data_IF_436326355780
#
_entry.id   IF_436326355780
#
_cell.length_a   1.000
_cell.length_b   1.000
_cell.length_c   1.000
_cell.angle_alpha   90.00
_cell.angle_beta   90.00
_cell.angle_gamma   90.00
#
_symmetry.space_group_name_H-M   'P 1'
#
loop_
_entity.id
_entity.type
_entity.pdbx_description
1 polymer ?
#
# COMPACT_ATOMS: atom_id res chain seq x y z
N UNK A 1 8.45 11.76 18.78
CA UNK A 1 8.91 12.72 17.71
C UNK A 1 8.78 11.81 16.33
N UNK A 2 8.00 10.20 16.15
CA UNK A 2 8.51 9.58 14.93
C UNK A 2 6.91 9.60 14.41
N UNK A 3 6.22 10.22 14.69
CA UNK A 3 4.79 10.58 14.65
C UNK A 3 4.62 11.61 13.34
N UNK A 4 5.35 12.69 13.82
CA UNK A 4 5.51 14.15 13.12
C UNK A 4 6.25 13.82 11.46
N UNK A 5 7.11 13.31 11.50
CA UNK A 5 7.79 13.05 10.02
C UNK A 5 6.54 11.65 9.14
N UNK A 6 5.45 11.00 10.11
CA UNK A 6 4.73 10.38 9.07
C UNK A 6 3.62 11.02 8.89
N UNK A 7 3.26 12.18 9.56
CA UNK A 7 2.07 13.60 9.11
C UNK A 7 2.19 14.75 8.06
N UNK A 8 3.85 14.77 8.15
CA UNK A 8 4.41 16.25 7.27
C UNK A 8 4.51 15.78 6.34
N UNK A 9 4.28 14.47 5.43
CA UNK A 9 5.02 13.94 3.65
C UNK A 9 6.15 14.14 3.34
N UNK A 10 7.34 14.92 4.13
CA UNK A 10 8.57 15.23 3.81
C UNK A 10 9.27 13.84 3.83
N UNK A 11 9.25 12.67 4.21
CA UNK A 11 10.35 11.70 4.27
C UNK A 11 9.61 10.82 3.09
N UNK A 12 7.72 10.97 2.91
CA UNK A 12 7.06 10.28 1.99
C UNK A 12 7.08 10.49 0.47
N UNK A 13 7.50 11.75 0.19
CA UNK A 13 7.42 12.44 -1.12
C UNK A 13 9.35 12.01 -1.40
N UNK A 14 10.57 11.67 -0.90
CA UNK A 14 11.63 11.66 -0.96
C UNK A 14 11.79 9.84 -1.40
N UNK A 15 11.24 9.07 -0.66
CA UNK A 15 10.74 7.43 -0.89
C UNK A 15 10.10 7.18 -2.22
N UNK A 16 8.62 7.89 -2.01
CA UNK A 16 8.06 7.99 -3.43
C UNK A 16 8.68 8.44 -5.02
N UNK A 17 9.56 9.40 -5.00
CA UNK A 17 10.40 10.04 -5.33
C UNK A 17 11.42 8.89 -6.40
N UNK A 18 12.29 8.52 -5.28
CA UNK A 18 13.57 7.20 -5.76
C UNK A 18 13.16 6.06 -4.77
N UNK A 19 11.95 4.97 -5.17
CA UNK A 19 11.56 3.89 -4.42
C UNK A 19 12.81 2.82 -4.34
N UNK A 20 13.23 2.88 -5.22
CA UNK A 20 14.72 1.64 -5.83
C UNK A 20 15.71 2.01 -4.32
N UNK A 21 15.65 3.00 -3.81
CA UNK A 21 17.35 3.30 -3.03
C UNK A 21 16.23 2.82 -1.69
N UNK A 22 15.26 2.76 -1.26
CA UNK A 22 14.72 2.53 -0.10
C UNK A 22 13.50 0.84 0.23
N UNK A 23 13.60 0.64 -1.26
CA UNK A 23 12.53 -0.35 -1.23
C UNK A 23 13.26 -1.49 -1.89
N UNK A 24 13.88 -3.11 -1.23
CA UNK A 24 13.93 -3.72 -1.74
C UNK A 24 13.17 -4.58 -2.60
N UNK A 25 13.08 -4.95 -3.91
CA UNK A 25 12.08 -5.99 -4.30
C UNK A 25 12.04 -7.22 -3.94
N UNK A 26 11.53 -8.19 -4.20
CA UNK A 26 11.30 -9.88 -3.61
C UNK A 26 10.57 -10.19 -4.79
N UNK A 27 11.21 -10.54 -5.95
CA UNK A 27 10.55 -11.13 -7.18
C UNK A 27 10.11 -12.19 -6.95
N UNK A 28 9.76 -13.37 -5.77
CA UNK A 28 9.28 -14.52 -5.17
C UNK A 28 7.71 -13.71 -4.43
N UNK A 29 7.31 -12.21 -4.00
CA UNK A 29 6.52 -11.68 -3.55
C UNK A 29 4.94 -11.89 -4.40
N UNK A 30 4.99 -11.26 -5.64
CA UNK A 30 4.33 -11.44 -6.34
C UNK A 30 3.43 -12.73 -6.66
N UNK A 31 4.60 -14.00 -7.16
CA UNK A 31 4.05 -15.05 -7.62
C UNK A 31 3.49 -15.89 -5.99
N UNK A 32 3.76 -15.74 -5.12
CA UNK A 32 3.71 -16.22 -3.83
C UNK A 32 2.04 -15.73 -3.64
N UNK A 33 1.57 -14.40 -3.34
CA UNK A 33 0.15 -14.04 -3.32
C UNK A 33 -0.50 -14.36 -3.97
N UNK A 34 -0.12 -14.29 -5.78
CA UNK A 34 -1.15 -15.08 -6.77
C UNK A 34 -1.25 -16.48 -6.59
N UNK A 35 -0.56 -17.18 -6.07
CA UNK A 35 -0.54 -18.87 -5.64
C UNK A 35 -1.76 -19.16 -4.60
N UNK A 36 -1.51 -17.86 -3.77
CA UNK A 36 -2.35 -18.35 -2.30
C UNK A 36 -3.56 -17.39 -2.92
N UNK A 37 -4.08 -16.51 -3.96
CA UNK A 37 -5.24 -16.66 -3.99
C UNK A 37 -5.69 -17.56 -4.99
N UNK A 38 -5.03 -17.84 -6.00
CA UNK A 38 -5.51 -19.53 -7.01
C UNK A 38 -6.03 -20.47 -5.97
N UNK A 39 -5.31 -21.05 -4.75
CA UNK A 39 -5.49 -22.09 -3.97
C UNK A 39 -7.14 -21.86 -2.96
N UNK A 40 -7.56 -20.52 -3.40
CA UNK A 40 -8.32 -20.07 -2.68
C UNK A 40 -8.11 -19.36 -1.35
N UNK A 41 -7.22 -19.25 -1.03
CA UNK A 41 -6.82 -18.47 0.13
C UNK A 41 -7.22 -16.90 -0.11
N UNK A 42 -8.08 -16.15 1.48
CA UNK A 42 -8.40 -15.20 1.54
C UNK A 42 -7.43 -13.90 2.06
N UNK A 43 -6.68 -13.10 1.30
CA UNK A 43 -5.85 -11.88 1.48
C UNK A 43 -6.15 -11.16 1.46
N UNK A 44 -5.22 -10.37 2.84
CA UNK A 44 -5.26 -8.55 2.96
C UNK A 44 -4.41 -7.96 3.29
N UNK A 45 -4.04 -6.72 3.32
CA UNK A 45 -3.15 -5.72 3.21
C UNK A 45 -3.82 -5.07 4.14
N UNK A 46 -3.14 -4.97 5.33
CA UNK A 46 -3.17 -4.11 6.62
C UNK A 46 -2.23 -2.62 6.87
N UNK A 47 -1.97 -1.78 6.71
CA UNK A 47 -0.90 -0.76 6.99
C UNK A 47 -1.51 0.43 7.60
N UNK A 48 -0.71 0.88 8.47
CA UNK A 48 -0.24 1.99 9.12
C UNK A 48 -0.42 3.38 7.82
N UNK A 49 0.15 2.81 6.74
CA UNK A 49 0.43 4.04 5.79
C UNK A 49 -0.78 4.49 5.30
N UNK A 50 -0.58 5.94 4.52
CA UNK A 50 -1.94 6.47 3.99
C UNK A 50 -1.54 5.95 2.68
N UNK A 51 -3.01 6.27 1.84
CA UNK A 51 -2.95 5.43 0.39
C UNK A 51 -1.79 6.02 -1.04
N UNK A 52 -1.33 6.93 -0.27
CA UNK A 52 -0.44 7.93 -1.24
C UNK A 52 1.13 7.03 -1.11
N UNK A 53 1.19 6.93 0.04
CA UNK A 53 2.49 6.11 -0.14
C UNK A 53 2.31 4.61 -0.52
N UNK A 54 0.85 3.90 -0.10
CA UNK A 54 1.00 2.43 -0.07
C UNK A 54 1.29 2.23 -1.58
N UNK A 55 -0.18 3.15 -2.87
CA UNK A 55 -0.05 3.26 -3.92
C UNK A 55 1.37 2.98 -4.60
N UNK A 56 2.17 3.97 -4.15
CA UNK A 56 4.06 4.00 -4.67
C UNK A 56 4.74 2.68 -4.68
N UNK A 57 4.43 2.40 -3.34
CA UNK A 57 5.51 1.28 -2.57
C UNK A 57 4.67 0.06 -3.35
N UNK A 58 3.35 -0.38 -3.54
CA UNK A 58 3.18 -1.75 -4.24
C UNK A 58 3.21 -1.54 -5.49
N UNK A 59 2.54 -0.14 -6.38
CA UNK A 59 2.78 -0.16 -7.41
C UNK A 59 4.37 -0.76 -8.05
N UNK A 60 5.60 -0.31 -7.04
CA UNK A 60 6.94 -0.56 -7.68
C UNK A 60 7.73 -1.83 -7.25
N UNK A 61 6.74 -2.26 -6.39
CA UNK A 61 6.92 -4.31 -5.74
C UNK A 61 6.64 -4.73 -6.94
N UNK A 62 5.16 -4.66 -6.99
CA UNK A 62 4.31 -5.48 -7.86
C UNK A 62 5.57 -5.32 -9.35
N UNK A 63 5.41 -4.59 -10.21
CA UNK A 63 6.23 -4.30 -11.65
C UNK A 63 7.86 -4.72 -11.04
N UNK A 64 8.19 -4.36 -10.21
CA UNK A 64 10.08 -4.79 -9.36
C UNK A 64 10.61 -3.16 -10.17
N UNK A 65 9.86 -2.62 -10.50
CA UNK A 65 10.63 -1.21 -10.95
C UNK A 65 9.42 -0.74 -10.61
N UNK A 66 10.07 1.60 -11.25
CA UNK A 66 9.18 2.59 -11.72
C UNK A 66 8.30 2.44 -12.98
N UNK A 67 6.86 2.84 -12.79
CA UNK A 67 6.22 2.98 -13.92
C UNK A 67 5.58 3.91 -13.81
N UNK A 68 5.27 4.17 -15.10
CA UNK A 68 4.61 5.67 -15.61
C UNK A 68 3.51 6.10 -14.83
N UNK A 69 2.76 7.41 -14.59
CA UNK A 69 1.49 7.64 -14.27
C UNK A 69 0.24 6.90 -14.71
N UNK A 70 0.34 6.63 -16.36
CA UNK A 70 -0.48 5.76 -16.45
C UNK A 70 -1.32 4.30 -15.94
N UNK A 71 0.21 3.76 -15.68
CA UNK A 71 0.62 2.53 -15.08
C UNK A 71 0.14 2.64 -13.43
N UNK A 72 0.37 3.36 -12.89
CA UNK A 72 0.63 3.72 -11.54
C UNK A 72 -0.88 4.04 -11.34
N UNK A 73 -1.55 4.59 -12.16
CA UNK A 73 -3.39 5.04 -11.98
C UNK A 73 -4.10 3.52 -12.01
N UNK A 74 -3.52 2.79 -11.87
CA UNK A 74 -4.19 1.59 -12.25
C UNK A 74 -4.28 0.46 -11.17
N UNK A 75 -3.41 0.35 -10.07
CA UNK A 75 -3.06 0.02 -9.21
C UNK A 75 -3.11 -1.21 -8.99
N UNK A 76 -2.97 -2.22 -10.36
CA UNK A 76 -2.57 -3.61 -10.63
C UNK A 76 -2.53 -4.36 -9.28
N UNK A 77 -2.28 -4.12 -8.65
CA UNK A 77 -1.39 -5.04 -7.08
C UNK A 77 -2.19 -4.98 -6.17
N UNK A 78 -3.85 -4.28 -6.47
CA UNK A 78 -4.32 -3.93 -5.47
C UNK A 78 -5.34 -5.68 -6.11
N UNK A 79 -5.31 -6.34 -6.99
CA UNK A 79 -5.92 -7.22 -7.15
C UNK A 79 -5.20 -9.16 -6.48
N UNK A 80 -3.91 -8.74 -5.76
CA UNK A 80 -3.11 -9.57 -5.09
C UNK A 80 -3.90 -9.68 -4.04
N UNK A 81 -4.27 -8.83 -3.30
CA UNK A 81 -5.70 -8.73 -2.21
C UNK A 81 -7.33 -8.84 -2.20
N UNK A 82 -7.68 -9.39 -1.37
CA UNK A 82 -9.55 -9.25 -1.11
C UNK A 82 -9.80 -7.99 -0.67
N UNK A 83 -8.94 -7.61 0.44
CA UNK A 83 -9.42 -6.74 1.27
C UNK A 83 -8.05 -5.83 1.32
N UNK A 84 -7.74 -4.36 0.92
CA UNK A 84 -6.87 -3.53 1.37
C UNK A 84 -7.14 -1.99 1.98
N UNK A 85 -6.65 -2.13 3.35
CA UNK A 85 -6.72 -1.03 4.43
C UNK A 85 -5.76 -0.39 4.68
N UNK A 86 -5.37 1.14 4.35
CA UNK A 86 -4.59 1.73 4.55
C UNK A 86 -4.89 2.79 6.05
N UNK A 87 -4.07 3.43 6.11
CA UNK A 87 -3.83 4.70 7.39
C UNK A 87 -4.76 3.76 8.88
N UNK A 88 -4.49 2.52 9.04
CA UNK A 88 -5.47 1.71 9.74
C UNK A 88 -4.99 1.93 11.49
N UNK A 89 -4.16 3.07 11.58
CA UNK A 89 -3.65 3.30 13.04
C UNK A 89 -3.61 2.38 13.95
N UNK A 90 -3.11 1.46 13.50
CA UNK A 90 -2.69 -0.15 14.54
C UNK A 90 -1.99 0.79 15.36
N UNK A 91 -1.88 -0.35 16.91
CA UNK A 91 -2.87 -1.28 17.16
C UNK A 91 -4.83 -0.86 17.49
N UNK A 92 -4.85 0.17 17.37
CA UNK A 92 -6.23 0.40 17.59
C UNK A 92 -7.11 0.05 15.99
N UNK A 93 -6.60 -0.14 14.89
CA UNK A 93 -7.47 -0.85 14.38
C UNK A 93 -8.27 -2.21 14.96
N UNK A 94 -7.51 -2.80 15.73
CA UNK A 94 -7.60 -4.11 16.28
C UNK A 94 -8.54 -4.43 17.69
N UNK A 95 -8.39 -2.78 18.47
CA UNK A 95 -8.87 -3.16 19.90
C UNK A 95 -9.77 -1.86 19.78
N UNK A 96 -10.11 -0.78 18.91
CA UNK A 96 -11.17 0.60 19.29
C UNK A 96 -12.44 -0.22 17.56
N UNK A 97 -13.52 -0.52 18.96
CA UNK A 97 -14.67 -0.55 18.26
C UNK A 97 -15.48 0.42 17.46
N UNK A 98 -15.08 1.83 17.97
CA UNK A 98 -15.49 3.44 17.35
C UNK A 98 -14.35 3.88 16.46
N UNK A 99 -13.77 3.15 15.95
CA UNK A 99 -12.58 3.82 14.66
C UNK A 99 -13.46 3.51 13.65
N UNK A 100 -13.42 5.27 12.82
CA UNK A 100 -14.07 5.76 11.57
C UNK A 100 -13.52 5.24 10.77
N UNK A 101 -14.14 4.26 9.85
CA UNK A 101 -13.98 3.40 8.70
C UNK A 101 -14.30 4.88 7.39
N UNK A 102 -13.35 4.74 6.39
CA UNK A 102 -13.27 5.59 5.40
C UNK A 102 -13.11 5.09 3.90
N UNK A 103 -13.84 5.16 3.11
CA UNK A 103 -13.75 4.33 1.72
C UNK A 103 -12.74 5.50 0.73
N UNK A 104 -11.43 4.67 0.88
CA UNK A 104 -10.73 4.94 -0.30
C UNK A 104 -11.11 5.23 -1.57
N UNK A 105 -11.01 6.14 -2.52
CA UNK A 105 -10.93 6.37 -3.85
C UNK A 105 -9.51 5.77 -4.87
N UNK A 106 -9.43 4.83 -4.74
CA UNK A 106 -7.96 4.33 -5.77
C UNK A 106 -7.51 4.91 -6.78
N UNK A 107 -8.69 6.27 -7.85
CA UNK A 107 -8.33 6.65 -8.70
C UNK A 107 -7.65 8.22 -8.64
N UNK A 108 -7.64 8.71 -7.45
CA UNK A 108 -7.21 9.78 -6.56
C UNK A 108 -6.77 10.13 -5.20
N UNK A 109 -6.86 9.03 -4.33
CA UNK A 109 -6.60 9.00 -3.09
C UNK A 109 -7.83 9.41 -2.06
N UNK A 110 -8.77 10.28 -2.74
CA UNK A 110 -9.40 11.04 -1.65
C UNK A 110 -10.57 9.91 -1.12
N UNK A 111 -11.08 10.47 0.23
CA UNK A 111 -12.11 9.48 0.87
C UNK A 111 -13.96 10.17 0.45
#
# INVERSE_FOLDING_TARGET
CIDLCHRDGVIKDEAALNPEKYIVPDPDMVPMLEKMKESGVKTFLLTNSYWEYTSVAMNFLYHGRKVDEETMKKNEWMDLFDVVVVGSCKPAYLIDKYLSLFRVRPEDGSL
#
